data_IF_341643577432
#
_entry.id   IF_341643577432
#
_cell.length_a   1.000
_cell.length_b   1.000
_cell.length_c   1.000
_cell.angle_alpha   90.00
_cell.angle_beta   90.00
_cell.angle_gamma   90.00
#
_symmetry.space_group_name_H-M   'P 1'
#
loop_
_entity.id
_entity.type
_entity.pdbx_description
1 polymer ?
#
# COMPACT_ATOMS: atom_id res chain seq x y z
N UNK A 1 -25.40 33.06 -45.84
CA UNK A 1 -24.22 32.71 -45.93
C UNK A 1 -23.41 33.03 -44.60
N UNK A 2 -23.12 34.05 -44.19
CA UNK A 2 -22.21 34.78 -43.32
C UNK A 2 -22.59 33.61 -41.84
N UNK A 3 -23.71 33.12 -41.63
CA UNK A 3 -24.09 33.10 -40.20
C UNK A 3 -24.26 30.96 -40.18
N UNK A 4 -24.42 30.28 -41.08
CA UNK A 4 -24.02 29.02 -41.88
C UNK A 4 -22.25 29.07 -41.04
N UNK A 5 -21.33 30.00 -41.81
CA UNK A 5 -19.78 29.98 -41.51
C UNK A 5 -19.86 29.84 -40.02
N UNK A 6 -20.40 31.00 -38.98
CA UNK A 6 -20.28 31.10 -37.92
C UNK A 6 -21.00 29.80 -37.08
N UNK A 7 -21.70 29.63 -37.43
CA UNK A 7 -22.42 28.55 -36.64
C UNK A 7 -21.31 26.92 -37.11
N UNK A 8 -20.57 26.69 -37.89
CA UNK A 8 -19.52 25.90 -38.54
C UNK A 8 -18.83 25.89 -37.38
N UNK A 9 -18.02 27.16 -37.27
CA UNK A 9 -17.13 27.94 -36.52
C UNK A 9 -17.48 27.54 -34.93
N UNK A 10 -18.25 27.52 -34.45
CA UNK A 10 -18.66 27.59 -33.01
C UNK A 10 -18.88 26.11 -32.78
N UNK A 11 -19.05 25.36 -33.77
CA UNK A 11 -19.15 23.78 -33.68
C UNK A 11 -17.95 23.21 -33.56
N UNK A 12 -16.84 23.25 -34.51
CA UNK A 12 -15.66 23.53 -34.32
C UNK A 12 -14.91 23.27 -33.27
N UNK A 13 -15.40 25.14 -32.46
CA UNK A 13 -14.27 24.90 -31.76
C UNK A 13 -15.07 24.16 -30.12
N UNK A 14 -16.48 23.83 -30.67
CA UNK A 14 -17.08 23.42 -29.23
C UNK A 14 -16.37 21.80 -29.12
N UNK A 15 -16.34 21.43 -30.42
CA UNK A 15 -15.29 19.60 -30.60
C UNK A 15 -13.98 19.84 -30.38
N UNK A 16 -13.32 20.80 -30.18
CA UNK A 16 -12.14 20.95 -29.83
C UNK A 16 -11.99 21.19 -28.33
N UNK A 17 -12.59 21.97 -27.66
CA UNK A 17 -12.88 21.44 -26.55
C UNK A 17 -13.46 20.31 -25.14
N UNK A 18 -14.25 19.60 -26.09
CA UNK A 18 -14.92 18.65 -25.69
C UNK A 18 -13.97 17.37 -25.87
N UNK A 19 -13.05 17.53 -27.41
CA UNK A 19 -11.62 16.23 -27.35
C UNK A 19 -10.85 17.05 -26.12
N UNK A 20 -10.03 18.19 -26.49
CA UNK A 20 -9.34 18.08 -25.05
C UNK A 20 -9.72 17.56 -23.36
N UNK A 21 -11.02 18.55 -23.22
CA UNK A 21 -11.78 17.47 -21.95
C UNK A 21 -11.75 16.22 -21.80
N UNK A 22 -11.80 15.13 -22.81
CA UNK A 22 -12.54 13.92 -22.72
C UNK A 22 -10.78 13.27 -22.87
N UNK A 23 -10.19 13.89 -23.36
CA UNK A 23 -8.22 13.40 -23.21
C UNK A 23 -8.05 13.98 -21.90
N UNK A 24 -8.20 14.75 -21.75
CA UNK A 24 -7.56 15.21 -20.25
C UNK A 24 -8.17 14.34 -19.43
N UNK A 25 -9.65 13.59 -19.07
CA UNK A 25 -10.61 13.25 -18.17
C UNK A 25 -9.36 11.26 -18.24
N UNK A 26 -9.27 11.37 -19.88
CA UNK A 26 -8.42 10.11 -20.01
C UNK A 26 -7.10 9.79 -19.01
N UNK A 27 -6.30 10.97 -19.43
CA UNK A 27 -4.99 11.21 -18.85
C UNK A 27 -4.87 11.00 -17.37
N UNK A 28 -5.86 11.46 -16.69
CA UNK A 28 -6.07 11.79 -15.00
C UNK A 28 -6.72 10.46 -14.67
N UNK A 29 -7.81 9.74 -14.89
CA UNK A 29 -7.93 8.57 -15.07
C UNK A 29 -7.15 7.11 -15.52
N UNK A 30 -6.38 7.54 -16.32
CA UNK A 30 -5.12 6.43 -16.56
C UNK A 30 -3.85 6.52 -15.81
N UNK A 31 -3.56 8.06 -15.13
CA UNK A 31 -2.80 8.58 -14.30
C UNK A 31 -2.65 7.49 -12.88
N UNK A 32 -4.35 8.07 -12.62
CA UNK A 32 -4.81 7.16 -11.21
C UNK A 32 -4.67 5.56 -11.32
N UNK A 33 -5.17 4.98 -12.41
CA UNK A 33 -5.09 3.56 -12.67
C UNK A 33 -4.05 2.54 -12.12
N UNK A 34 -2.42 3.88 -13.06
CA UNK A 34 -1.34 3.25 -12.74
C UNK A 34 -0.78 3.37 -11.79
N UNK A 35 -1.08 4.31 -10.99
CA UNK A 35 -0.80 4.64 -9.97
C UNK A 35 -0.80 3.31 -9.03
N UNK A 36 -2.37 3.10 -8.95
CA UNK A 36 -3.03 2.28 -8.06
C UNK A 36 -2.78 0.15 -8.56
N UNK A 37 -2.36 0.08 -9.77
CA UNK A 37 -1.47 -0.82 -10.08
C UNK A 37 0.00 -1.43 -9.67
N UNK A 38 0.15 0.08 -9.85
CA UNK A 38 2.09 0.00 -9.03
C UNK A 38 2.00 -0.50 -7.50
N UNK A 39 1.31 -0.67 -6.93
CA UNK A 39 1.24 -1.02 -5.23
C UNK A 39 0.99 -2.56 -5.15
N UNK A 40 2.12 -3.30 -5.21
CA UNK A 40 1.46 -4.87 -5.04
C UNK A 40 0.49 -5.44 -3.69
N UNK A 41 1.00 -4.52 -2.63
CA UNK A 41 0.16 -4.46 -1.10
C UNK A 41 -0.25 -3.67 -1.30
N UNK A 42 -1.42 -3.94 -1.29
CA UNK A 42 -3.01 -3.17 -0.87
C UNK A 42 -3.20 -2.71 1.06
N UNK A 43 -3.82 -1.91 1.07
CA UNK A 43 -3.88 -1.44 2.83
C UNK A 43 -5.14 -1.04 2.40
N UNK A 44 -6.40 -2.08 3.35
CA UNK A 44 -7.68 -1.29 3.60
C UNK A 44 -7.61 -0.56 5.18
N UNK A 45 -7.95 0.53 5.41
CA UNK A 45 -7.62 1.35 6.63
C UNK A 45 -9.33 0.88 7.33
N UNK A 46 -10.16 0.29 6.45
CA UNK A 46 -11.54 -0.12 7.12
C UNK A 46 -11.51 -1.12 8.27
N UNK A 47 -10.63 -2.17 7.78
CA UNK A 47 -10.56 -3.52 8.42
C UNK A 47 -8.94 -3.44 9.15
N UNK A 48 -8.02 -2.40 8.46
CA UNK A 48 -6.57 -2.59 9.48
C UNK A 48 -5.53 -3.51 8.45
N UNK A 49 -6.00 -4.06 7.04
CA UNK A 49 -5.74 -5.44 6.82
C UNK A 49 -4.62 -4.60 5.72
N UNK A 50 -3.59 -5.72 5.47
CA UNK A 50 -2.38 -5.82 4.16
C UNK A 50 -2.43 -6.60 3.51
N UNK A 51 -3.03 -6.43 1.77
CA UNK A 51 -3.69 -7.58 1.49
C UNK A 51 -2.38 -7.40 -0.01
N UNK A 52 -1.78 -9.10 -0.07
CA UNK A 52 -1.38 -8.75 -1.54
C UNK A 52 -1.98 -9.34 -2.73
N UNK A 53 -1.97 -8.50 -3.75
CA UNK A 53 -3.31 -8.86 -4.67
C UNK A 53 -2.59 -9.52 -6.06
N UNK A 54 -0.92 -9.98 -5.52
CA UNK A 54 -0.27 -10.94 -6.58
C UNK A 54 -0.80 -12.89 -6.36
N UNK A 55 -0.69 -12.63 -4.70
CA UNK A 55 -0.67 -14.07 -4.61
C UNK A 55 -2.37 -14.19 -3.76
N UNK A 56 -3.20 -12.97 -3.31
CA UNK A 56 -4.63 -12.97 -3.00
C UNK A 56 -4.28 -13.22 -1.74
N UNK A 57 -3.72 -13.16 -0.82
CA UNK A 57 -3.03 -13.29 0.66
C UNK A 57 -3.53 -12.40 1.71
N UNK A 58 -3.82 -11.96 2.74
CA UNK A 58 -3.63 -11.15 3.51
C UNK A 58 -2.48 -11.13 4.74
N UNK A 59 -1.19 -10.48 4.69
CA UNK A 59 -0.52 -10.03 5.54
C UNK A 59 -0.72 -10.16 6.66
N UNK A 60 -1.35 -8.82 7.01
CA UNK A 60 -2.46 -8.48 8.05
C UNK A 60 -3.71 -8.94 8.27
N UNK A 61 -4.66 -9.30 8.94
CA UNK A 61 -5.72 -9.13 9.17
C UNK A 61 -6.28 -8.69 10.31
N UNK A 62 -6.60 -7.45 10.78
CA UNK A 62 -7.42 -6.67 11.52
C UNK A 62 -5.98 -6.24 12.44
N UNK A 63 -4.64 -6.05 11.93
CA UNK A 63 -3.59 -4.95 12.66
C UNK A 63 -4.41 -4.03 13.44
N UNK A 64 -3.54 -3.26 14.47
CA UNK A 64 -3.63 -2.35 15.37
C UNK A 64 -2.99 -1.01 15.14
N UNK A 65 -2.18 -1.07 14.18
CA UNK A 65 -1.51 0.32 14.20
C UNK A 65 -0.45 0.16 12.77
N UNK A 66 -0.25 1.51 11.99
CA UNK A 66 0.71 1.26 10.67
C UNK A 66 0.84 2.67 10.25
N UNK A 67 2.05 2.87 9.57
CA UNK A 67 2.82 3.91 9.11
C UNK A 67 3.69 3.37 8.09
N UNK A 68 2.94 4.87 6.82
CA UNK A 68 3.74 4.46 5.41
C UNK A 68 4.85 5.89 5.43
N UNK A 69 6.07 5.50 5.14
CA UNK A 69 7.58 6.16 4.95
C UNK A 69 7.88 6.09 3.98
N UNK A 70 8.41 6.65 2.59
CA UNK A 70 9.52 6.60 1.67
C UNK A 70 8.87 5.03 1.14
N UNK A 71 7.72 4.77 0.67
CA UNK A 71 7.08 3.65 0.14
C UNK A 71 7.20 2.26 0.55
N UNK A 72 8.02 2.18 1.96
CA UNK A 72 8.27 1.47 3.19
C UNK A 72 6.49 0.98 4.33
N UNK A 73 6.00 0.22 3.73
CA UNK A 73 5.01 -0.08 4.76
C UNK A 73 5.35 -0.47 6.72
N UNK A 74 4.87 -0.17 7.55
CA UNK A 74 5.21 -0.30 8.72
C UNK A 74 4.02 -0.76 9.86
N UNK A 75 3.50 -1.89 9.78
CA UNK A 75 2.41 -2.34 10.23
C UNK A 75 2.65 -3.33 11.57
N UNK A 76 1.62 -2.84 12.37
CA UNK A 76 1.38 -3.86 13.89
C UNK A 76 0.30 -4.72 13.91
N UNK A 77 0.81 -6.07 14.66
CA UNK A 77 -0.57 -6.56 15.18
C UNK A 77 -0.38 -6.94 16.07
N UNK A 78 -1.17 -7.79 16.86
CA UNK A 78 -1.10 -8.49 18.28
C UNK A 78 0.56 -9.27 18.46
N UNK A 79 0.45 -9.78 17.26
CA UNK A 79 1.41 -11.26 17.30
C UNK A 79 2.32 -10.86 16.89
N UNK A 80 2.49 -9.85 15.55
CA UNK A 80 3.42 -9.79 14.33
C UNK A 80 3.78 -7.85 14.61
N UNK A 81 5.27 -7.22 14.05
CA UNK A 81 5.78 -6.38 13.33
C UNK A 81 6.26 -6.74 12.06
N UNK A 82 5.49 -6.12 11.38
CA UNK A 82 5.65 -6.33 9.85
C UNK A 82 5.83 -4.92 9.38
N UNK A 83 7.16 -5.26 8.30
CA UNK A 83 7.81 -4.24 7.61
C UNK A 83 7.73 -4.61 5.97
N UNK A 84 6.93 -3.79 4.95
CA UNK A 84 6.87 -4.09 3.76
C UNK A 84 7.82 -2.93 2.98
N UNK A 85 8.43 -3.28 1.97
CA UNK A 85 9.55 -2.05 1.28
C UNK A 85 8.84 -2.23 -0.11
N UNK A 86 7.90 -1.50 -0.62
CA UNK A 86 7.37 -1.75 -1.84
C UNK A 86 7.79 -1.82 -2.91
N UNK A 87 9.15 -1.25 -3.03
CA UNK A 87 10.00 -0.80 -4.01
C UNK A 87 10.69 -2.27 -4.05
N UNK A 88 11.25 -2.85 -3.33
CA UNK A 88 11.61 -3.97 -3.89
C UNK A 88 11.01 -5.22 -3.23
N UNK A 89 9.87 -5.35 -2.85
CA UNK A 89 8.94 -6.30 -2.55
C UNK A 89 9.55 -7.23 -1.39
N UNK A 90 10.47 -6.87 -1.15
CA UNK A 90 10.60 -7.60 0.78
C UNK A 90 9.75 -7.45 1.45
N UNK A 91 9.50 -8.48 2.24
CA UNK A 91 8.58 -8.07 3.63
C UNK A 91 9.78 -8.90 4.96
N UNK A 92 9.66 -7.98 5.98
CA UNK A 92 10.79 -8.52 7.45
C UNK A 92 9.29 -8.57 8.09
N UNK A 93 9.35 -9.83 9.05
CA UNK A 93 8.47 -9.93 9.93
C UNK A 93 9.12 -10.18 11.02
N UNK A 94 8.76 -9.61 12.32
CA UNK A 94 8.90 -9.50 13.35
C UNK A 94 8.02 -10.82 14.56
N UNK A 95 8.42 -11.89 14.96
CA UNK A 95 7.20 -12.19 15.57
C UNK A 95 7.52 -11.57 17.22
N UNK A 96 6.27 -11.13 18.14
CA UNK A 96 6.06 -10.19 19.24
C UNK A 96 6.43 -11.22 20.49
N UNK A 97 5.77 -12.58 20.24
CA UNK A 97 5.83 -13.54 20.84
C UNK A 97 5.99 -15.08 20.31
N UNK A 98 7.29 -15.90 20.60
CA UNK A 98 8.30 -16.99 20.12
C UNK A 98 7.40 -17.92 20.62
N UNK A 99 6.28 -18.14 20.97
CA UNK A 99 5.50 -19.26 21.60
C UNK A 99 4.41 -18.98 21.20
N UNK A 100 3.86 -18.29 19.83
CA UNK A 100 2.65 -18.51 19.55
C UNK A 100 3.33 -19.46 17.81
N UNK A 101 2.38 -20.47 18.49
CA UNK A 101 3.29 -21.74 17.05
C UNK A 101 2.10 -20.98 15.56
N UNK A 102 1.00 -20.78 16.06
CA UNK A 102 0.09 -20.65 14.97
C UNK A 102 0.58 -19.66 13.89
N UNK A 103 1.08 -18.25 14.43
CA UNK A 103 1.35 -17.41 13.84
C UNK A 103 2.58 -17.32 13.31
N UNK A 104 3.88 -18.24 13.76
CA UNK A 104 5.13 -18.12 13.02
C UNK A 104 5.06 -19.69 11.76
N UNK A 105 3.45 -20.55 12.29
CA UNK A 105 3.70 -21.33 11.31
C UNK A 105 2.87 -20.56 9.93
N UNK A 106 1.92 -19.68 9.76
CA UNK A 106 1.32 -19.15 8.87
C UNK A 106 2.38 -18.51 7.64
N UNK A 107 3.11 -17.86 8.76
CA UNK A 107 4.11 -16.91 8.05
C UNK A 107 5.50 -17.64 7.74
N UNK A 108 6.00 -19.06 8.28
CA UNK A 108 6.56 -19.57 7.51
C UNK A 108 5.89 -20.83 6.12
N UNK A 109 4.67 -20.95 6.36
CA UNK A 109 4.38 -21.49 5.32
C UNK A 109 3.88 -20.21 4.00
N UNK A 110 3.93 -18.71 4.12
CA UNK A 110 3.75 -17.53 3.20
C UNK A 110 5.19 -17.73 2.72
N UNK A 111 5.92 -17.43 3.63
CA UNK A 111 7.48 -17.71 3.23
C UNK A 111 7.84 -18.54 1.80
N UNK A 112 7.16 -20.06 2.33
CA UNK A 112 7.74 -21.30 1.67
C UNK A 112 7.01 -21.06 0.59
N UNK A 113 5.89 -21.13 0.26
CA UNK A 113 4.75 -20.91 -0.69
C UNK A 113 4.85 -19.93 -1.58
N UNK A 114 5.02 -18.73 -1.11
CA UNK A 114 4.73 -17.59 -1.92
C UNK A 114 5.68 -16.49 -1.93
N UNK A 115 6.52 -16.45 -1.04
CA UNK A 115 7.60 -15.23 -1.12
C UNK A 115 9.33 -15.66 -1.06
N UNK A 116 9.66 -16.94 -0.88
CA UNK A 116 10.97 -17.38 -0.82
C UNK A 116 11.95 -16.40 0.29
N UNK A 117 13.03 -15.90 -0.59
CA UNK A 117 13.91 -14.92 0.31
C UNK A 117 13.56 -13.40 0.08
N UNK A 118 12.09 -13.32 0.11
CA UNK A 118 11.59 -12.06 -0.11
C UNK A 118 11.33 -11.38 1.17
N UNK A 119 10.74 -13.02 1.64
CA UNK A 119 10.03 -12.63 3.07
C UNK A 119 11.36 -13.48 4.43
N UNK A 120 11.71 -12.28 5.17
CA UNK A 120 12.50 -12.75 6.24
C UNK A 120 11.94 -12.94 7.57
N UNK A 121 11.72 -14.20 8.67
CA UNK A 121 11.58 -14.18 9.31
C UNK A 121 12.60 -14.12 10.56
N UNK A 122 12.09 -13.62 12.11
CA UNK A 122 13.06 -13.48 12.67
C UNK A 122 12.26 -13.03 13.95
N UNK A 123 12.79 -13.01 15.33
CA UNK A 123 12.52 -12.59 16.29
C UNK A 123 12.65 -11.05 17.08
N UNK A 124 11.68 -10.68 17.83
CA UNK A 124 11.52 -9.35 18.34
C UNK A 124 12.62 -8.84 18.68
N UNK A 125 13.42 -9.37 19.27
CA UNK A 125 15.02 -9.27 20.02
C UNK A 125 16.01 -9.21 18.96
N UNK A 126 15.85 -9.53 17.98
CA UNK A 126 17.48 -9.30 16.54
C UNK A 126 16.51 -7.86 16.52
N UNK A 127 15.59 -7.61 16.83
CA UNK A 127 15.32 -5.27 16.38
C UNK A 127 16.31 -5.02 16.96
N UNK A 128 17.77 -4.45 15.81
CA UNK A 128 18.85 -3.56 16.67
C UNK A 128 18.14 -2.23 16.84
N UNK A 129 19.50 -1.59 17.74
CA UNK A 129 19.19 0.28 17.79
C UNK A 129 19.02 0.44 16.71
N UNK A 130 17.80 0.94 16.01
CA UNK A 130 17.59 1.35 14.72
C UNK A 130 16.39 2.59 14.47
N UNK A 131 16.48 3.15 13.27
CA UNK A 131 15.05 3.90 13.22
C UNK A 131 13.81 2.64 12.87
N UNK A 132 14.13 1.71 12.75
CA UNK A 132 13.02 0.01 13.00
C UNK A 132 12.59 -0.07 14.15
N UNK A 133 13.75 0.14 15.23
CA UNK A 133 12.63 0.27 16.56
C UNK A 133 12.15 1.47 17.37
N UNK A 134 12.55 2.43 17.20
CA UNK A 134 11.63 3.83 16.78
C UNK A 134 10.54 3.67 16.57
N UNK A 135 9.93 3.38 14.93
CA UNK A 135 9.12 3.06 14.12
C UNK A 135 8.06 1.86 15.24
N UNK A 136 8.56 0.65 15.77
CA UNK A 136 8.15 0.12 16.33
C UNK A 136 7.32 0.02 17.55
N UNK A 137 8.34 1.01 18.58
CA UNK A 137 7.72 1.68 19.79
C UNK A 137 6.61 2.56 19.34
N UNK A 138 7.04 4.13 18.59
CA UNK A 138 5.92 4.62 18.20
C UNK A 138 4.42 3.76 17.69
N UNK A 139 4.59 2.59 17.00
CA UNK A 139 3.15 1.94 16.35
C UNK A 139 2.68 1.00 17.86
N UNK A 140 3.58 0.43 18.58
CA UNK A 140 3.24 -0.60 19.54
C UNK A 140 2.05 0.56 20.63
N UNK A 141 2.50 1.91 20.68
CA UNK A 141 1.80 3.22 21.16
C UNK A 141 0.40 3.72 20.92
N UNK A 142 0.78 3.89 19.41
CA UNK A 142 -0.38 4.44 18.86
C UNK A 142 -0.92 3.43 17.99
N UNK A 143 -2.10 2.79 18.85
CA UNK A 143 -3.28 1.99 18.31
C UNK A 143 -4.46 2.86 17.59
N UNK A 144 -4.71 2.53 16.24
CA UNK A 144 -5.83 2.97 15.29
C UNK A 144 -5.71 2.92 13.87
N UNK A 145 -7.17 3.32 13.03
CA UNK A 145 -7.14 2.99 11.92
C UNK A 145 -5.79 2.78 10.80
N UNK A 146 -5.54 2.31 10.40
CA UNK A 146 -4.72 2.57 9.10
C UNK A 146 -4.77 3.31 8.00
N UNK A 147 -3.71 4.28 7.43
CA UNK A 147 -4.08 4.91 6.82
C UNK A 147 -4.15 4.82 5.16
N UNK A 148 -4.85 4.98 4.78
CA UNK A 148 -5.42 4.52 3.36
C UNK A 148 -3.84 5.08 2.58
N UNK A 149 -3.57 3.59 1.65
CA UNK A 149 -2.70 3.80 0.51
C UNK A 149 -2.89 5.60 -0.33
N UNK A 150 -2.09 6.21 -0.92
CA UNK A 150 -1.72 8.00 -1.27
C UNK A 150 -2.37 8.76 -0.45
N UNK A 151 -2.61 8.38 0.83
CA UNK A 151 -2.46 9.46 1.96
C UNK A 151 -1.08 10.08 2.60
N UNK A 152 -0.14 9.90 1.27
CA UNK A 152 0.81 10.97 1.53
C UNK A 152 0.75 11.85 2.43
N UNK A 153 0.74 12.19 3.99
CA UNK A 153 1.75 13.27 4.97
C UNK A 153 3.10 14.16 3.77
N UNK A 154 2.68 15.15 3.58
CA UNK A 154 3.46 15.89 2.73
C UNK A 154 4.25 16.24 3.92
N UNK A 155 5.95 16.38 4.37
CA UNK A 155 6.64 16.90 5.11
C UNK A 155 6.64 18.09 4.91
#
# INVERSE_FOLDING_TARGET
MNEIIVYFKSLLQLSKLLVVTFAMFLFIGGCWLFHDLQYRYVVDSRYNTIFDKVYSVYLINKGISMDIINDKIYAMDDDVYVIINQESNTIIVYYLNLEDVETINNFTRLQQQYYGDKMILQPIESLGPSETLDMYKKLSEAHGRFKSQGSRISF
#
